data_IF_724119919865
#
_entry.id   IF_724119919865
#
_cell.length_a   1.000
_cell.length_b   1.000
_cell.length_c   1.000
_cell.angle_alpha   90.00
_cell.angle_beta   90.00
_cell.angle_gamma   90.00
#
_symmetry.space_group_name_H-M   'P 1'
#
loop_
_entity.id
_entity.type
_entity.pdbx_description
1 polymer ?
#
# COMPACT_ATOMS: atom_id res chain seq x y z
N UNK A 1 24.31 -17.20 9.94
CA UNK A 1 23.19 -17.68 10.45
C UNK A 1 22.33 -17.43 10.21
N UNK A 2 20.99 -17.65 9.74
CA UNK A 2 19.92 -17.48 9.07
C UNK A 2 18.96 -17.33 10.24
N UNK A 3 18.84 -16.54 11.02
CA UNK A 3 17.78 -16.44 12.30
C UNK A 3 16.54 -16.57 11.56
N UNK A 4 15.54 -17.77 11.52
CA UNK A 4 14.74 -17.57 11.36
C UNK A 4 13.19 -16.31 11.89
N UNK A 5 12.42 -15.96 11.15
CA UNK A 5 11.78 -15.16 11.99
C UNK A 5 10.83 -15.66 12.62
N UNK A 6 10.75 -15.20 13.76
CA UNK A 6 10.12 -15.60 14.50
C UNK A 6 8.29 -15.42 14.16
N UNK A 7 7.52 -15.94 14.26
CA UNK A 7 6.17 -15.41 13.84
C UNK A 7 5.35 -15.22 15.13
N UNK A 8 6.06 -15.37 16.32
CA UNK A 8 5.32 -14.65 17.61
C UNK A 8 5.66 -13.28 17.65
N UNK A 9 6.90 -13.22 17.34
CA UNK A 9 7.52 -11.99 17.25
C UNK A 9 6.89 -10.59 16.41
N UNK A 10 6.34 -11.29 15.09
CA UNK A 10 5.45 -10.55 14.29
C UNK A 10 4.33 -10.24 15.23
N UNK A 11 3.63 -11.17 15.77
CA UNK A 11 2.34 -10.94 16.47
C UNK A 11 2.49 -10.10 17.13
N UNK A 12 3.57 -10.62 18.33
CA UNK A 12 3.59 -9.46 19.60
C UNK A 12 4.00 -7.88 18.82
N UNK A 13 4.88 -7.77 18.44
CA UNK A 13 5.03 -6.41 17.54
C UNK A 13 3.62 -5.63 16.93
N UNK A 14 3.12 -6.76 16.37
CA UNK A 14 1.45 -6.07 15.38
C UNK A 14 0.47 -5.95 16.41
N UNK A 15 0.67 -6.60 17.60
CA UNK A 15 -0.66 -6.09 18.70
C UNK A 15 -0.09 -5.09 19.84
N UNK A 16 1.14 -4.78 19.55
CA UNK A 16 1.94 -3.06 20.01
C UNK A 16 1.40 -2.12 19.57
N UNK A 17 1.23 -2.42 18.06
CA UNK A 17 1.02 -1.83 16.90
C UNK A 17 -0.84 -1.04 16.91
N UNK A 18 -1.32 -2.14 16.95
CA UNK A 18 -3.00 -2.12 16.83
C UNK A 18 -3.15 -1.18 17.75
N UNK A 19 -2.55 -1.76 19.21
CA UNK A 19 -2.92 -1.20 20.53
C UNK A 19 -2.53 0.57 20.22
N UNK A 20 -1.35 0.60 19.93
CA UNK A 20 -1.10 2.27 19.99
C UNK A 20 -1.77 2.81 19.18
N UNK A 21 -2.53 2.43 17.83
CA UNK A 21 -2.99 2.95 16.83
C UNK A 21 -4.60 2.94 16.90
N UNK A 22 -5.50 2.59 17.79
CA UNK A 22 -6.42 2.50 18.04
C UNK A 22 -6.49 3.56 19.37
N UNK A 23 -5.43 3.99 19.76
CA UNK A 23 -5.28 5.13 20.44
C UNK A 23 -5.05 6.72 20.24
N UNK A 24 -5.14 6.65 18.99
CA UNK A 24 -4.58 7.73 17.66
C UNK A 24 -5.88 8.71 17.41
N UNK A 25 -5.93 10.09 17.46
CA UNK A 25 -7.28 10.76 16.83
C UNK A 25 -6.75 10.95 15.60
N UNK A 26 -7.68 10.06 14.54
CA UNK A 26 -7.26 10.75 12.70
C UNK A 26 -8.68 10.74 12.49
N UNK A 27 -8.04 12.08 11.77
CA UNK A 27 -8.74 12.88 10.83
C UNK A 27 -8.43 13.18 9.73
N UNK A 28 -7.67 12.73 9.50
CA UNK A 28 -7.20 12.90 7.87
C UNK A 28 -7.50 11.66 6.77
N UNK A 29 -7.96 11.84 5.49
CA UNK A 29 -8.38 10.61 5.07
C UNK A 29 -7.27 9.80 4.97
N UNK A 30 -6.16 10.11 4.15
CA UNK A 30 -4.70 9.51 4.29
C UNK A 30 -4.45 8.54 5.04
N UNK A 31 -5.39 8.94 6.49
CA UNK A 31 -4.63 8.07 7.84
C UNK A 31 -6.19 7.34 8.22
N UNK A 32 -6.93 7.72 7.88
CA UNK A 32 -8.40 6.90 8.40
C UNK A 32 -7.87 5.47 7.08
N UNK A 33 -7.99 5.92 6.02
CA UNK A 33 -7.81 4.64 5.12
C UNK A 33 -6.46 3.95 5.03
N UNK A 34 -5.13 4.52 5.82
CA UNK A 34 -4.70 3.43 5.89
C UNK A 34 -4.84 2.76 7.14
N UNK A 35 -5.18 3.26 8.32
CA UNK A 35 -5.82 2.36 9.41
C UNK A 35 -6.63 1.61 9.24
N UNK A 36 -8.02 2.07 8.37
CA UNK A 36 -9.05 1.00 8.17
C UNK A 36 -8.44 -0.56 7.41
N UNK A 37 -7.51 -0.21 6.18
CA UNK A 37 -6.69 -1.66 5.48
C UNK A 37 -6.08 -2.00 7.01
N UNK A 38 -5.11 -1.45 7.63
CA UNK A 38 -4.59 -2.24 8.92
C UNK A 38 -4.89 -3.36 9.03
N UNK A 39 -6.17 -2.32 10.39
CA UNK A 39 -7.07 -3.30 10.85
C UNK A 39 -7.59 -4.41 10.53
N UNK A 40 -7.89 -3.88 9.49
CA UNK A 40 -9.42 -4.81 8.61
C UNK A 40 -8.00 -6.19 8.32
N UNK A 41 -6.87 -6.26 7.53
CA UNK A 41 -6.10 -7.27 7.91
C UNK A 41 -5.45 -7.82 8.96
N UNK A 42 -6.00 -7.30 10.46
CA UNK A 42 -5.42 -8.26 11.77
C UNK A 42 -7.12 -8.23 11.76
N UNK A 43 -8.22 -8.54 11.25
CA UNK A 43 -9.54 -8.68 11.82
C UNK A 43 -10.00 -7.94 12.61
N UNK A 44 -9.19 -6.62 12.89
CA UNK A 44 -9.75 -5.71 14.36
C UNK A 44 -11.12 -4.69 13.57
N UNK A 45 -11.82 -4.27 14.34
CA UNK A 45 -13.50 -3.73 14.37
C UNK A 45 -12.81 -1.80 13.40
N UNK A 46 -13.49 -2.02 12.65
CA UNK A 46 -12.94 -0.89 11.68
C UNK A 46 -14.05 -0.03 11.37
N UNK A 47 -14.96 -0.09 11.76
CA UNK A 47 -16.98 0.23 11.47
C UNK A 47 -16.89 2.13 12.00
N UNK A 48 -16.40 2.34 13.18
CA UNK A 48 -16.28 3.49 13.61
C UNK A 48 -15.05 4.34 12.69
N UNK A 49 -13.95 4.38 12.52
CA UNK A 49 -13.22 4.67 11.17
C UNK A 49 -14.27 5.00 10.17
N UNK A 50 -14.42 3.43 9.52
CA UNK A 50 -15.43 3.81 8.21
C UNK A 50 -15.99 4.48 7.87
N UNK A 51 -17.28 4.85 9.53
CA UNK A 51 -18.42 5.90 9.33
C UNK A 51 -17.58 7.14 9.29
N UNK A 52 -16.81 7.39 10.08
CA UNK A 52 -16.03 8.95 10.28
C UNK A 52 -15.23 8.86 8.44
N UNK A 53 -15.04 8.14 7.91
CA UNK A 53 -14.26 8.06 6.59
C UNK A 53 -15.29 8.98 5.95
N UNK A 54 -16.31 8.24 5.72
CA UNK A 54 -17.81 8.50 4.75
C UNK A 54 -18.50 9.77 5.17
N UNK A 55 -18.45 10.47 6.88
CA UNK A 55 -19.15 11.34 7.37
C UNK A 55 -18.20 12.54 6.22
N UNK A 56 -16.48 12.20 5.60
CA UNK A 56 -15.60 13.38 5.08
C UNK A 56 -16.37 13.42 3.58
N UNK A 57 -16.61 12.60 2.80
CA UNK A 57 -16.76 12.12 1.68
C UNK A 57 -18.01 13.31 1.17
N UNK A 58 -17.48 13.98 0.14
CA UNK A 58 -18.76 15.12 -0.32
C UNK A 58 -19.26 14.41 -2.01
N UNK A 59 -20.05 13.96 -1.86
CA UNK A 59 -20.78 13.58 -3.26
C UNK A 59 -20.11 12.86 -4.22
N UNK A 60 -19.49 12.46 -5.58
CA UNK A 60 -18.54 11.22 -5.56
C UNK A 60 -17.42 11.26 -5.79
N UNK A 61 -16.42 12.40 -4.88
CA UNK A 61 -15.24 11.96 -3.98
C UNK A 61 -15.22 12.41 -2.49
N UNK A 62 -13.89 12.41 -2.17
CA UNK A 62 -13.68 13.44 -1.39
C UNK A 62 -12.76 14.26 -1.93
N UNK A 63 -13.35 15.67 -1.57
CA UNK A 63 -12.66 16.89 -1.82
C UNK A 63 -11.40 17.48 -0.80
N UNK A 64 -10.56 17.09 -1.07
CA UNK A 64 -9.00 17.64 0.16
C UNK A 64 -8.36 18.21 -0.93
N UNK A 65 -7.30 18.37 -0.61
CA UNK A 65 -6.62 19.10 -2.05
C UNK A 65 -5.85 17.49 -2.57
N UNK A 66 -5.88 16.95 -2.81
CA UNK A 66 -5.23 15.69 -3.26
C UNK A 66 -6.36 14.96 -4.15
N UNK A 67 -7.73 15.18 -4.26
CA UNK A 67 -9.19 14.40 -4.01
C UNK A 67 -8.75 13.12 -4.54
N UNK A 68 -8.35 13.19 -6.19
CA UNK A 68 -7.53 12.01 -6.99
C UNK A 68 -6.99 10.88 -5.74
N UNK A 69 -6.04 11.40 -5.53
CA UNK A 69 -4.99 10.46 -4.21
C UNK A 69 -5.87 9.83 -3.15
N UNK A 70 -7.12 10.66 -2.30
CA UNK A 70 -7.69 10.35 -1.25
C UNK A 70 -8.56 9.85 -1.85
N UNK A 71 -9.42 10.04 -2.67
CA UNK A 71 -10.33 9.16 -3.08
C UNK A 71 -10.15 8.14 -3.47
N UNK A 72 -9.17 7.37 -4.19
CA UNK A 72 -8.55 6.54 -4.45
C UNK A 72 -7.90 5.30 -2.89
N UNK A 73 -7.37 6.23 -1.97
CA UNK A 73 -7.11 6.13 -0.86
C UNK A 73 -8.27 5.60 -0.19
N UNK A 74 -9.35 5.98 -0.19
CA UNK A 74 -10.59 5.97 0.47
C UNK A 74 -11.62 3.95 -0.24
N UNK A 75 -11.49 4.23 -1.52
CA UNK A 75 -12.28 3.49 -1.94
C UNK A 75 -11.31 1.91 -1.79
N UNK A 76 -9.92 1.89 -1.96
CA UNK A 76 -8.96 0.79 -1.73
C UNK A 76 -9.53 0.63 -0.21
N UNK A 77 -9.00 1.16 0.88
CA UNK A 77 -9.59 0.70 2.50
C UNK A 77 -11.49 0.56 2.23
N UNK A 78 -11.84 1.04 1.90
CA UNK A 78 -13.25 0.43 1.92
C UNK A 78 -13.61 -1.00 1.28
N UNK A 79 -13.10 -1.43 0.22
CA UNK A 79 -12.81 -2.93 -0.54
C UNK A 79 -12.04 -3.70 0.43
N UNK A 80 -11.26 -3.51 1.01
CA UNK A 80 -10.49 -4.44 2.25
C UNK A 80 -11.38 -4.57 3.35
N UNK A 81 -12.42 -4.14 3.22
CA UNK A 81 -13.18 -4.32 4.17
C UNK A 81 -14.99 -5.10 3.50
N UNK A 82 -14.52 -5.50 2.28
CA UNK A 82 -16.29 -5.62 1.65
C UNK A 82 -16.85 -4.76 0.72
N UNK A 83 -16.67 -3.43 0.91
CA UNK A 83 -17.57 -2.23 0.39
C UNK A 83 -16.75 -1.63 -0.75
N UNK A 84 -17.61 -1.66 -1.79
CA UNK A 84 -17.14 -1.29 -3.00
C UNK A 84 -18.11 0.28 -3.51
N UNK A 85 -16.98 0.78 -3.48
CA UNK A 85 -17.61 2.45 -3.40
C UNK A 85 -18.20 2.61 -4.86
N UNK A 86 -18.78 2.47 -5.35
CA UNK A 86 -19.38 2.45 -7.02
C UNK A 86 -19.03 3.68 -7.55
N UNK A 87 -19.84 4.68 -7.04
CA UNK A 87 -20.15 6.07 -7.28
C UNK A 87 -18.31 6.24 -7.58
N UNK A 88 -17.91 6.70 -6.43
CA UNK A 88 -16.41 6.89 -6.17
C UNK A 88 -15.87 6.56 -7.41
N UNK A 89 -15.52 5.07 -7.48
CA UNK A 89 -14.64 4.52 -8.66
C UNK A 89 -14.87 4.96 -10.21
N UNK A 90 -16.57 5.52 -10.28
CA UNK A 90 -16.82 5.81 -11.63
C UNK A 90 -16.46 7.56 -11.84
N UNK A 91 -16.14 8.11 -10.45
CA UNK A 91 -15.86 9.22 -10.25
C UNK A 91 -14.39 9.55 -10.93
N UNK A 92 -13.31 8.09 -10.19
CA UNK A 92 -12.21 8.39 -10.46
C UNK A 92 -12.00 8.13 -11.55
N UNK A 93 -12.66 6.52 -12.41
CA UNK A 93 -12.43 6.65 -13.73
C UNK A 93 -12.75 7.84 -15.16
N UNK A 94 -13.67 8.63 -14.45
CA UNK A 94 -14.26 10.19 -15.16
C UNK A 94 -13.27 11.09 -15.05
N UNK A 95 -12.16 10.92 -13.89
CA UNK A 95 -11.18 11.84 -13.94
C UNK A 95 -10.05 11.63 -15.12
N UNK A 96 -9.92 10.22 -15.62
CA UNK A 96 -8.94 10.03 -16.22
C UNK A 96 -8.65 10.44 -18.02
N UNK A 97 -7.43 11.57 -17.93
CA UNK A 97 -7.43 11.94 -19.37
C UNK A 97 -5.90 11.38 -19.94
N UNK A 98 -6.15 10.83 -21.09
CA UNK A 98 -4.73 10.58 -21.82
C UNK A 98 -4.11 9.43 -21.06
N UNK A 99 -4.85 8.89 -20.61
CA UNK A 99 -4.41 7.12 -20.05
C UNK A 99 -3.76 7.22 -18.82
N UNK A 100 -4.29 8.84 -18.28
CA UNK A 100 -3.54 9.00 -16.81
C UNK A 100 -4.00 9.82 -15.86
N UNK A 101 -4.22 10.16 -14.67
CA UNK A 101 -4.31 11.01 -13.38
C UNK A 101 -3.34 12.45 -13.35
N UNK A 102 -3.81 13.32 -13.91
CA UNK A 102 -3.14 14.72 -13.62
C UNK A 102 -1.88 14.67 -14.09
N UNK A 103 -1.33 14.19 -15.05
CA UNK A 103 -0.11 13.79 -15.25
C UNK A 103 0.86 13.27 -14.60
N UNK A 104 0.58 12.75 -13.28
CA UNK A 104 0.96 12.35 -11.89
C UNK A 104 1.40 10.88 -12.15
N UNK A 105 2.47 9.90 -11.88
CA UNK A 105 2.81 9.05 -11.66
C UNK A 105 2.25 8.41 -10.28
N UNK A 106 2.33 9.39 -8.73
CA UNK A 106 1.83 9.05 -7.87
C UNK A 106 0.10 8.48 -8.20
N UNK A 107 -0.72 9.68 -8.37
CA UNK A 107 -2.38 10.01 -8.75
C UNK A 107 -2.66 8.60 -9.42
N UNK A 108 -1.66 8.56 -10.78
CA UNK A 108 -2.14 7.39 -11.54
C UNK A 108 -2.26 6.20 -10.99
N UNK A 109 -0.85 5.11 -9.92
CA UNK A 109 -0.95 4.35 -9.56
C UNK A 109 -1.84 4.42 -8.63
N UNK A 110 -2.12 5.12 -7.45
CA UNK A 110 -2.98 5.34 -6.82
C UNK A 110 -4.44 4.75 -7.01
N UNK A 111 -4.91 5.49 -8.42
CA UNK A 111 -5.98 5.39 -8.75
C UNK A 111 -6.46 4.13 -9.43
N UNK A 112 -5.02 3.40 -10.34
CA UNK A 112 -5.41 2.16 -10.44
C UNK A 112 -5.24 0.84 -10.06
N UNK A 113 -4.22 1.43 -8.59
CA UNK A 113 -4.59 0.66 -7.67
C UNK A 113 -6.54 0.11 -6.59
N UNK A 114 -6.82 1.39 -6.86
CA UNK A 114 -8.08 1.30 -6.23
C UNK A 114 -9.03 0.60 -7.44
N UNK A 115 -8.99 0.89 -8.37
CA UNK A 115 -9.37 0.13 -9.43
C UNK A 115 -9.30 -0.98 -9.12
N UNK A 116 -8.14 -1.88 -9.47
CA UNK A 116 -7.58 -3.18 -9.03
C UNK A 116 -8.10 -3.77 -8.03
N UNK A 117 -8.04 -3.10 -6.88
CA UNK A 117 -9.19 -3.98 -5.58
C UNK A 117 -10.26 -4.01 -6.19
N UNK A 118 -11.07 -3.26 -6.59
CA UNK A 118 -12.36 -3.17 -7.18
C UNK A 118 -12.60 -4.40 -8.08
N UNK A 119 -11.48 -4.97 -8.26
CA UNK A 119 -11.57 -5.71 -10.01
C UNK A 119 -11.69 -5.04 -11.39
N UNK A 120 -11.80 -4.01 -11.45
CA UNK A 120 -12.07 -3.06 -12.63
C UNK A 120 -10.74 -2.97 -13.33
N UNK A 121 -10.32 -3.26 -14.50
CA UNK A 121 -9.02 -3.35 -15.41
C UNK A 121 -9.16 -1.60 -16.09
N UNK A 122 -7.82 -1.48 -15.76
CA UNK A 122 -7.44 -0.32 -16.67
C UNK A 122 -6.12 -0.53 -17.52
N UNK A 123 -6.31 -0.92 -18.98
CA UNK A 123 -4.99 -1.02 -19.40
C UNK A 123 -4.29 0.07 -19.85
N UNK A 124 -5.17 1.22 -20.37
CA UNK A 124 -4.23 2.17 -20.78
C UNK A 124 -3.72 3.42 -19.54
N UNK A 125 -4.05 2.75 -18.53
CA UNK A 125 -3.27 3.48 -17.68
C UNK A 125 -2.10 2.73 -16.90
N UNK A 126 -2.03 1.56 -17.07
CA UNK A 126 -1.22 0.67 -17.02
C UNK A 126 0.23 0.70 -17.90
N UNK A 127 -0.38 0.81 -19.60
CA UNK A 127 0.27 0.83 -20.75
C UNK A 127 0.87 2.81 -20.13
N UNK A 128 0.23 3.74 -19.71
CA UNK A 128 0.89 4.88 -19.40
C UNK A 128 2.04 4.92 -18.56
N UNK A 129 1.89 4.21 -17.48
CA UNK A 129 2.80 4.09 -16.26
C UNK A 129 4.27 3.41 -17.27
N UNK A 130 4.19 2.49 -18.00
CA UNK A 130 5.07 1.77 -18.18
C UNK A 130 6.12 2.44 -19.13
N UNK A 131 5.03 3.30 -20.36
CA UNK A 131 5.58 3.84 -21.39
C UNK A 131 6.95 4.74 -20.89
N UNK A 132 6.03 5.28 -20.01
CA UNK A 132 6.84 7.08 -19.31
C UNK A 132 7.53 6.36 -18.27
N UNK A 133 7.94 5.55 -17.33
CA UNK A 133 8.70 5.59 -16.80
C UNK A 133 10.29 5.90 -16.61
N UNK A 134 10.81 6.11 -16.57
CA UNK A 134 12.24 6.30 -16.52
C UNK A 134 12.98 7.06 -15.55
N UNK A 135 14.04 7.79 -15.15
CA UNK A 135 15.35 8.24 -14.34
C UNK A 135 14.39 9.57 -13.39
N UNK A 136 13.28 10.35 -13.88
CA UNK A 136 13.13 11.08 -13.36
C UNK A 136 11.51 10.32 -12.19
N UNK A 137 11.40 9.26 -12.55
CA UNK A 137 10.43 8.68 -11.63
C UNK A 137 11.35 7.30 -10.61
N UNK A 138 12.72 7.43 -10.79
CA UNK A 138 13.39 6.24 -10.58
C UNK A 138 13.39 6.90 -8.43
N UNK A 139 12.37 6.47 -8.19
CA UNK A 139 12.59 6.50 -6.79
C UNK A 139 11.77 5.50 -6.12
N UNK A 140 12.45 5.03 -4.77
CA UNK A 140 11.93 4.10 -4.13
C UNK A 140 10.23 3.56 -4.30
N UNK A 141 9.68 5.02 -3.18
CA UNK A 141 8.51 5.10 -2.90
C UNK A 141 7.17 4.99 -4.61
N UNK A 142 8.02 5.63 -5.34
CA UNK A 142 7.31 5.47 -6.64
C UNK A 142 7.30 4.68 -7.48
N UNK A 143 8.51 3.54 -7.67
CA UNK A 143 8.86 2.73 -8.15
C UNK A 143 7.89 1.49 -7.66
N UNK A 144 7.73 1.30 -6.25
CA UNK A 144 7.02 0.61 -5.38
C UNK A 144 5.43 0.19 -5.69
N UNK A 145 5.12 1.60 -5.97
CA UNK A 145 3.56 2.15 -6.03
C UNK A 145 3.31 1.50 -7.52
N UNK A 146 3.87 2.05 -8.72
CA UNK A 146 3.35 1.35 -9.77
C UNK A 146 4.04 -0.26 -9.85
N UNK A 147 4.77 -0.89 -9.27
CA UNK A 147 4.58 -2.54 -9.13
C UNK A 147 3.60 -2.93 -8.50
N UNK A 148 3.02 -2.44 -7.17
CA UNK A 148 1.74 -2.54 -6.82
C UNK A 148 0.64 -2.16 -7.98
N UNK A 149 0.59 -1.32 -8.56
CA UNK A 149 -0.57 -0.89 -9.33
C UNK A 149 -0.44 -1.96 -10.26
N UNK A 150 0.67 -2.12 -11.20
CA UNK A 150 1.21 -3.25 -12.53
C UNK A 150 0.11 -4.55 -11.68
N UNK A 151 0.74 -5.12 -10.65
CA UNK A 151 0.40 -6.30 -9.94
C UNK A 151 -0.74 -6.92 -9.76
N UNK A 152 -1.85 -5.37 -9.30
CA UNK A 152 -3.42 -5.83 -9.42
C UNK A 152 -4.24 -5.42 -10.68
N UNK A 153 -3.74 -5.03 -11.07
CA UNK A 153 -4.07 -4.74 -12.78
C UNK A 153 -3.78 -5.61 -13.48
N UNK A 154 -2.13 -6.29 -13.64
CA UNK A 154 -2.63 -7.45 -15.27
C UNK A 154 -0.83 -7.90 -14.67
N UNK A 155 -1.10 -8.57 -13.68
CA UNK A 155 0.42 -9.10 -13.40
C UNK A 155 1.08 -9.91 -14.64
N UNK A 156 0.39 -10.69 -15.52
CA UNK A 156 1.18 -11.89 -16.14
C UNK A 156 1.51 -11.11 -17.51
N UNK A 157 0.69 -9.55 -17.52
CA UNK A 157 1.04 -8.58 -19.09
C UNK A 157 2.18 -8.13 -18.56
N UNK A 158 2.62 -7.64 -17.32
CA UNK A 158 3.40 -6.55 -16.97
C UNK A 158 4.60 -7.00 -16.04
N UNK A 159 5.05 -8.43 -16.21
CA UNK A 159 5.89 -9.19 -15.42
C UNK A 159 7.42 -8.97 -15.70
N UNK A 160 7.86 -8.84 -16.25
CA UNK A 160 9.00 -8.29 -17.00
C UNK A 160 9.39 -6.86 -16.42
N UNK A 161 8.84 -5.90 -16.72
CA UNK A 161 8.73 -4.71 -16.13
C UNK A 161 8.74 -4.83 -14.33
N UNK A 162 7.49 -5.69 -13.73
CA UNK A 162 7.81 -6.05 -12.30
C UNK A 162 8.93 -6.51 -11.97
N UNK A 163 9.81 -7.28 -12.62
CA UNK A 163 10.69 -8.01 -12.12
C UNK A 163 12.15 -7.26 -12.12
N UNK A 164 12.22 -6.72 -13.04
CA UNK A 164 13.22 -5.99 -13.65
C UNK A 164 13.16 -4.61 -12.41
N UNK A 165 11.98 -4.30 -11.95
CA UNK A 165 11.91 -2.58 -11.29
C UNK A 165 12.02 -3.22 -9.73
N UNK A 166 11.62 -4.33 -9.40
CA UNK A 166 11.68 -4.97 -8.22
C UNK A 166 13.13 -5.25 -7.93
N UNK A 167 13.81 -5.57 -9.00
CA UNK A 167 15.48 -6.00 -8.89
C UNK A 167 16.15 -4.72 -8.44
N UNK A 168 15.44 -4.16 -9.07
CA UNK A 168 15.88 -2.40 -8.95
C UNK A 168 15.98 -2.08 -7.63
N UNK A 169 14.66 -2.23 -7.36
CA UNK A 169 14.36 -1.40 -5.91
C UNK A 169 15.12 -2.41 -4.13
N UNK A 170 15.73 -3.79 -5.00
CA UNK A 170 16.02 -5.03 -4.08
C UNK A 170 17.78 -3.86 -3.83
N UNK A 171 18.23 -3.87 -5.05
CA UNK A 171 19.67 -3.56 -5.04
C UNK A 171 20.32 -1.81 -4.50
N UNK A 172 18.95 -1.06 -4.08
CA UNK A 172 18.93 0.34 -3.51
C UNK A 172 18.64 -0.26 -1.68
N UNK A 173 18.72 -1.66 -1.70
CA UNK A 173 18.57 -1.71 0.11
C UNK A 173 19.66 -1.30 0.76
N UNK A 174 19.48 -0.65 1.57
CA UNK A 174 21.21 -0.61 2.94
C UNK A 174 20.92 -1.37 3.96
N UNK A 175 20.60 -1.27 5.04
CA UNK A 175 20.67 -1.66 6.05
C UNK A 175 19.37 -2.26 6.49
N UNK A 176 18.92 -3.20 5.94
CA UNK A 176 17.55 -4.39 5.40
C UNK A 176 16.46 -3.01 5.24
N UNK A 177 16.36 -1.70 5.27
CA UNK A 177 15.33 -0.78 4.76
C UNK A 177 16.22 0.28 3.70
N UNK A 178 14.96 1.08 3.74
CA UNK A 178 15.40 2.46 2.79
C UNK A 178 15.59 4.01 4.32
N UNK A 179 15.43 4.29 3.10
CA UNK A 179 15.69 5.82 3.57
C UNK A 179 14.68 6.77 5.01
N UNK A 180 13.46 5.91 4.40
CA UNK A 180 12.02 6.07 5.31
C UNK A 180 11.31 4.87 6.19
N UNK A 181 10.77 5.04 7.12
CA UNK A 181 9.80 3.78 7.47
C UNK A 181 8.62 3.61 6.40
N UNK A 182 8.03 4.84 5.81
CA UNK A 182 7.08 4.89 5.08
C UNK A 182 8.00 4.11 3.82
N UNK A 183 8.46 4.87 3.13
CA UNK A 183 8.81 4.24 2.21
C UNK A 183 9.05 3.00 1.74
N UNK A 184 10.00 2.53 3.19
CA UNK A 184 10.31 1.19 3.52
C UNK A 184 9.32 0.10 2.87
N UNK A 185 7.88 0.25 4.01
CA UNK A 185 7.05 -0.40 3.95
C UNK A 185 6.36 -0.48 2.42
N UNK A 186 6.07 0.44 1.67
CA UNK A 186 5.63 0.49 0.46
C UNK A 186 6.82 -0.42 -0.55
N UNK A 187 7.97 -0.59 -0.18
CA UNK A 187 8.67 -1.42 -1.17
C UNK A 187 8.80 -2.37 -0.24
N UNK A 188 8.25 -2.59 0.70
CA UNK A 188 8.73 -4.37 1.51
C UNK A 188 7.29 -5.39 0.83
N UNK A 189 6.50 -4.14 0.06
CA UNK A 189 4.96 -4.75 0.01
C UNK A 189 4.94 -4.55 -1.31
N UNK A 190 5.04 -4.15 -2.29
CA UNK A 190 5.52 -4.25 -3.55
C UNK A 190 6.42 -5.54 -3.83
N UNK A 191 7.66 -6.22 -2.99
CA UNK A 191 8.56 -6.84 -3.38
C UNK A 191 7.33 -7.96 -2.91
N UNK A 192 6.64 -8.17 -2.05
CA UNK A 192 6.06 -9.51 -0.77
C UNK A 192 5.19 -9.43 -2.77
N UNK A 193 4.57 -8.76 -3.32
CA UNK A 193 3.59 -9.12 -4.46
C UNK A 193 3.78 -9.73 -5.80
N UNK A 194 5.08 -9.08 -5.68
CA UNK A 194 5.96 -9.37 -6.75
C UNK A 194 6.54 -10.56 -6.61
N UNK A 195 6.63 -11.55 -5.65
CA UNK A 195 7.12 -12.87 -5.75
C UNK A 195 8.46 -13.08 -4.87
N UNK A 196 9.36 -12.15 -4.41
CA UNK A 196 10.28 -11.83 -4.01
C UNK A 196 11.12 -12.39 -2.86
N UNK A 197 11.66 -13.45 -3.11
CA UNK A 197 12.49 -14.38 -1.95
C UNK A 197 12.83 -13.52 -0.53
N UNK A 198 14.13 -12.66 -1.21
CA UNK A 198 14.84 -11.59 -0.11
C UNK A 198 14.30 -10.37 0.56
N UNK A 199 13.14 -10.57 1.42
CA UNK A 199 12.51 -9.69 2.11
C UNK A 199 12.57 -10.26 3.58
N UNK A 200 13.01 -11.18 4.52
CA UNK A 200 13.17 -11.62 5.62
C UNK A 200 14.52 -10.59 6.29
N UNK A 201 15.09 -10.15 5.70
CA UNK A 201 16.03 -8.67 6.32
C UNK A 201 15.08 -7.32 6.54
N UNK A 202 14.39 -7.14 5.72
CA UNK A 202 13.67 -6.13 5.74
C UNK A 202 12.35 -6.38 6.85
N UNK A 203 11.69 -7.33 6.73
CA UNK A 203 11.16 -7.64 7.75
C UNK A 203 11.73 -7.97 9.00
N UNK A 204 13.06 -8.09 9.38
CA UNK A 204 14.19 -8.07 10.70
C UNK A 204 14.44 -6.72 10.92
N UNK A 205 14.68 -5.50 9.53
CA UNK A 205 14.91 -4.37 10.08
C UNK A 205 13.46 -3.32 10.51
N UNK A 206 12.00 -3.90 9.84
CA UNK A 206 11.21 -2.89 10.12
C UNK A 206 10.89 -3.79 11.40
N UNK A 207 10.73 -4.64 12.49
CA UNK A 207 10.76 -5.01 13.66
C UNK A 207 11.31 -4.39 14.94
N UNK A 208 12.58 -4.32 14.25
CA UNK A 208 13.87 -3.75 14.73
C UNK A 208 13.59 -2.07 14.80
N UNK A 209 12.91 -1.57 13.87
CA UNK A 209 11.88 0.03 14.38
C UNK A 209 11.19 0.35 15.12
N UNK A 210 10.23 -0.57 15.70
CA UNK A 210 9.19 -0.47 16.65
C UNK A 210 9.64 0.25 17.63
N UNK A 211 9.20 1.17 18.07
CA UNK A 211 9.87 1.91 19.16
C UNK A 211 8.13 2.43 19.93
N UNK A 212 8.34 2.05 21.27
CA UNK A 212 6.92 2.42 21.88
C UNK A 212 5.73 1.95 21.39
N UNK A 213 6.09 0.71 21.10
CA UNK A 213 5.10 0.34 20.33
C UNK A 213 4.33 0.47 18.86
N UNK A 214 4.95 1.62 18.32
CA UNK A 214 4.91 1.94 16.98
C UNK A 214 5.87 2.60 15.88
N UNK A 215 6.00 2.96 14.87
CA UNK A 215 6.47 3.09 13.92
C UNK A 215 6.59 4.73 13.57
N UNK A 216 6.69 5.42 14.04
CA UNK A 216 6.95 7.00 14.34
C UNK A 216 5.65 8.04 13.95
N UNK A 217 4.84 7.65 12.64
CA UNK A 217 3.43 7.91 13.14
C UNK A 217 2.74 7.12 12.74
N UNK A 218 1.26 7.95 12.29
CA UNK A 218 -0.51 7.04 11.88
C UNK A 218 0.29 5.97 10.42
N UNK A 219 0.40 7.16 9.63
CA UNK A 219 1.20 6.39 8.08
C UNK A 219 1.90 5.56 8.63
N UNK A 220 2.92 5.23 8.91
CA UNK A 220 4.46 4.62 9.26
C UNK A 220 3.73 3.77 10.15
N UNK A 221 3.19 3.70 10.80
CA UNK A 221 2.65 2.29 11.87
C UNK A 221 1.54 1.38 10.87
N UNK A 222 0.52 2.45 10.32
CA UNK A 222 -0.80 1.50 9.40
C UNK A 222 -0.19 0.72 8.47
N UNK A 223 1.33 1.05 7.80
CA UNK A 223 1.77 1.05 6.68
C UNK A 223 2.91 -0.97 7.57
N UNK A 224 3.28 -0.50 8.54
CA UNK A 224 3.92 -1.61 9.03
C UNK A 224 3.43 -2.91 9.80
N UNK A 225 2.21 -2.48 10.33
CA UNK A 225 1.00 -2.69 9.96
C UNK A 225 0.65 -4.12 8.95
N UNK A 226 0.37 -3.21 7.77
CA UNK A 226 0.06 -4.33 6.32
C UNK A 226 0.93 -4.73 6.18
N UNK A 227 2.55 -4.64 5.65
CA UNK A 227 3.88 -5.23 5.64
C UNK A 227 3.97 -6.23 6.53
N UNK A 228 3.51 -6.63 7.82
CA UNK A 228 3.62 -7.27 8.79
C UNK A 228 2.91 -8.72 7.96
N UNK A 229 1.44 -8.32 8.01
CA UNK A 229 0.01 -9.05 8.00
C UNK A 229 0.87 -9.75 6.54
N UNK A 230 1.12 -9.04 5.35
CA UNK A 230 1.17 -9.83 4.07
C UNK A 230 2.58 -10.77 4.07
N UNK A 231 3.50 -10.29 4.81
CA UNK A 231 4.44 -11.20 5.34
C UNK A 231 4.00 -12.54 5.44
N UNK A 232 3.51 -12.57 6.75
CA UNK A 232 2.43 -14.08 7.32
C UNK A 232 2.08 -14.51 6.43
N UNK A 233 1.35 -13.81 5.41
CA UNK A 233 0.38 -14.89 4.25
C UNK A 233 1.45 -15.20 3.75
N UNK A 234 2.26 -14.56 2.89
CA UNK A 234 3.62 -15.50 2.46
C UNK A 234 4.71 -16.76 3.24
N UNK A 235 4.50 -16.29 4.16
CA UNK A 235 5.30 -17.53 5.07
C UNK A 235 3.70 -19.06 5.46
N UNK A 236 2.70 -18.47 5.71
CA UNK A 236 1.57 -19.41 5.31
C UNK A 236 1.26 -20.08 4.11
N UNK A 237 1.94 -19.66 2.89
CA UNK A 237 1.62 -20.45 1.59
C UNK A 237 2.67 -21.19 1.13
N UNK A 238 3.29 -21.55 2.24
CA UNK A 238 4.83 -22.02 2.05
C UNK A 238 5.69 -21.34 0.69
N UNK A 239 5.67 -19.96 0.37
CA UNK A 239 6.57 -18.95 -0.65
C UNK A 239 7.45 -18.71 0.23
N UNK A 240 7.71 -19.20 0.89
CA UNK A 240 8.58 -18.42 2.48
C UNK A 240 10.35 -19.40 2.23
#
# INVERSE_FOLDING_TARGET
MNIMINKIEIYDSASSGIAWLKEQEISEVKDLSRSIQALSLWNEKTRHLIELLLTKKTGACWETNKPILDTARACSALVSCGIIAHEQLDWITGQQKNGNWNNSEIETSYALIALGDAGMKNEDGCEWLVRNYGKKWEHIGTTSLIITALMKQNKVKYLDFIKDRAGWILSKRESGGWTYTATSNLAIQALILSDETDIAPSIRWLLGRQEQGNWGDITSTALSLISLKMYLGKLNSGLG
#
